data_IF_386092590348
#
_entry.id   IF_386092590348
#
_cell.length_a   1.000
_cell.length_b   1.000
_cell.length_c   1.000
_cell.angle_alpha   90.00
_cell.angle_beta   90.00
_cell.angle_gamma   90.00
#
_symmetry.space_group_name_H-M   'P 1'
#
loop_
_entity.id
_entity.type
_entity.pdbx_description
1 polymer ?
#
# COMPACT_ATOMS: atom_id res chain seq x y z
N UNK A 1 11.34 1.65 -1.20
CA UNK A 1 9.92 0.18 -1.58
C UNK A 1 8.85 0.89 -2.21
N UNK A 2 8.71 2.33 -1.52
CA UNK A 2 7.23 2.64 -2.56
C UNK A 2 6.60 2.55 -3.96
N UNK A 3 8.02 2.73 -4.73
CA UNK A 3 7.69 2.79 -6.53
C UNK A 3 7.35 1.07 -6.91
N UNK A 4 7.98 0.47 -6.37
CA UNK A 4 7.33 -0.68 -6.46
C UNK A 4 5.95 -1.45 -6.56
N UNK A 5 5.65 -1.33 -5.06
CA UNK A 5 4.20 -0.81 -4.75
C UNK A 5 3.73 -0.40 -5.80
N UNK A 6 3.47 0.79 -6.34
CA UNK A 6 2.62 1.61 -6.95
C UNK A 6 3.34 1.24 -8.37
N UNK A 7 4.45 0.49 -8.89
CA UNK A 7 4.18 -0.26 -9.80
C UNK A 7 2.89 -1.59 -10.05
N UNK A 8 3.10 -2.02 -8.99
CA UNK A 8 2.36 -3.23 -9.17
C UNK A 8 0.50 -2.78 -9.07
N UNK A 9 0.38 -2.01 -8.32
CA UNK A 9 -0.83 -1.70 -8.21
C UNK A 9 -1.60 -1.16 -9.42
N UNK A 10 -0.51 -0.10 -10.40
CA UNK A 10 -0.96 0.03 -11.80
C UNK A 10 -1.23 -0.50 -12.74
N UNK A 11 -1.04 -1.95 -12.32
CA UNK A 11 -1.13 -3.25 -13.72
C UNK A 11 -2.07 -3.94 -13.31
N UNK A 12 -3.09 -3.66 -11.89
CA UNK A 12 -3.72 -4.30 -11.12
C UNK A 12 -3.07 -5.17 -10.04
N UNK A 13 -2.42 -5.75 -10.14
CA UNK A 13 -1.85 -6.59 -9.50
C UNK A 13 -1.63 -6.82 -8.02
N UNK A 14 -2.46 -7.26 -6.75
CA UNK A 14 -2.19 -7.31 -6.03
C UNK A 14 -1.03 -8.54 -5.11
N UNK A 15 -0.14 -7.72 -4.48
CA UNK A 15 0.98 -8.59 -4.56
C UNK A 15 0.91 -8.45 -2.42
N UNK A 16 -0.18 -7.86 -1.93
CA UNK A 16 -0.42 -8.39 -0.87
C UNK A 16 -0.66 -9.76 -0.52
N UNK A 17 -1.64 -9.52 -0.75
CA UNK A 17 -2.90 -10.72 -0.56
C UNK A 17 -2.34 -12.23 -1.46
N UNK A 18 -2.01 -11.65 -2.89
CA UNK A 18 -2.12 -12.29 -4.02
C UNK A 18 -0.27 -12.43 -4.33
N UNK A 19 0.63 -12.41 -3.32
CA UNK A 19 1.73 -12.67 -3.70
C UNK A 19 2.08 -14.13 -3.64
N UNK A 20 1.44 -14.89 -3.48
CA UNK A 20 1.39 -16.27 -3.76
C UNK A 20 1.74 -16.66 -5.18
N UNK A 21 0.83 -15.81 -6.21
CA UNK A 21 0.76 -16.38 -7.63
C UNK A 21 1.70 -15.68 -7.97
N UNK A 22 2.33 -16.63 -9.30
CA UNK A 22 3.43 -16.37 -10.50
C UNK A 22 3.36 -14.99 -10.83
N UNK A 23 4.30 -14.31 -11.88
CA UNK A 23 4.01 -13.14 -12.67
C UNK A 23 3.32 -14.09 -13.92
N UNK A 24 3.68 -15.18 -14.02
CA UNK A 24 2.86 -15.47 -15.30
C UNK A 24 1.13 -15.62 -15.07
N UNK A 25 1.08 -16.35 -13.81
CA UNK A 25 -0.48 -16.26 -14.18
C UNK A 25 -1.24 -14.87 -13.71
N UNK A 26 -0.46 -14.08 -12.91
CA UNK A 26 -1.09 -12.77 -13.06
C UNK A 26 -1.11 -12.36 -14.42
N UNK A 27 -0.01 -12.17 -15.47
CA UNK A 27 -0.14 -11.77 -16.55
C UNK A 27 -0.74 -12.15 -17.51
N UNK A 28 -1.90 -13.29 -17.51
CA UNK A 28 -2.58 -13.98 -17.95
C UNK A 28 -3.85 -13.49 -17.83
N UNK A 29 -4.16 -13.63 -16.26
CA UNK A 29 -5.19 -12.93 -15.93
C UNK A 29 -5.73 -11.90 -16.57
N UNK A 30 -4.60 -10.82 -15.71
CA UNK A 30 -5.28 -9.37 -16.54
C UNK A 30 -5.09 -8.78 -17.78
N UNK A 31 -3.99 -9.96 -18.62
CA UNK A 31 -3.93 -9.16 -20.06
C UNK A 31 -2.44 -8.63 -20.34
N UNK A 32 -1.87 -8.54 -19.50
CA UNK A 32 -0.41 -8.08 -19.33
C UNK A 32 0.56 -8.77 -20.33
N UNK A 33 1.19 -7.95 -21.07
CA UNK A 33 2.56 -8.38 -21.50
C UNK A 33 3.42 -8.66 -20.70
N UNK A 34 4.35 -10.08 -20.27
CA UNK A 34 5.02 -10.67 -19.31
C UNK A 34 6.14 -9.71 -19.55
N UNK A 35 6.89 -9.50 -20.87
CA UNK A 35 8.28 -9.26 -20.80
C UNK A 35 8.20 -7.43 -21.21
N UNK A 36 7.20 -6.97 -21.14
CA UNK A 36 7.06 -5.07 -20.94
C UNK A 36 7.24 -5.48 -19.41
N UNK A 37 5.82 -6.22 -18.72
CA UNK A 37 5.91 -5.94 -17.13
C UNK A 37 7.44 -6.04 -16.69
N UNK A 38 8.07 -6.53 -17.16
CA UNK A 38 9.67 -7.19 -16.97
C UNK A 38 10.69 -6.44 -17.15
N UNK A 39 10.71 -5.16 -17.99
CA UNK A 39 11.15 -4.16 -18.43
C UNK A 39 10.94 -2.83 -18.20
N UNK A 40 9.69 -3.00 -17.48
CA UNK A 40 9.22 -1.58 -16.99
C UNK A 40 9.59 -1.67 -15.07
N UNK A 41 9.54 -3.42 -14.84
CA UNK A 41 9.92 -3.49 -13.81
C UNK A 41 11.34 -3.25 -12.94
N UNK A 42 12.40 -3.56 -14.34
CA UNK A 42 13.63 -3.27 -13.97
C UNK A 42 14.04 -1.79 -13.94
N UNK A 43 13.03 -1.41 -15.16
CA UNK A 43 13.62 0.50 -15.06
C UNK A 43 13.32 1.32 -13.69
N UNK A 44 11.91 0.49 -13.37
CA UNK A 44 12.13 1.16 -12.04
C UNK A 44 12.76 0.91 -10.19
N UNK A 45 13.32 -0.78 -10.42
CA UNK A 45 14.25 -1.27 -9.79
C UNK A 45 15.16 -0.35 -9.66
N UNK A 46 15.45 0.39 -10.84
CA UNK A 46 17.29 1.26 -10.96
C UNK A 46 17.21 2.51 -10.04
N UNK A 47 16.15 2.33 -9.74
CA UNK A 47 15.63 4.55 -9.11
C UNK A 47 15.39 4.18 -7.85
N UNK A 48 15.96 3.38 -6.65
CA UNK A 48 16.04 3.54 -5.75
C UNK A 48 17.15 2.32 -4.51
N UNK A 49 18.09 2.79 -4.69
CA UNK A 49 19.53 2.10 -3.90
C UNK A 49 18.77 2.03 -2.25
N UNK A 50 17.89 2.67 -1.53
CA UNK A 50 17.22 2.72 -0.95
C UNK A 50 18.00 0.95 -0.02
N UNK A 51 19.02 0.99 1.00
CA UNK A 51 19.34 -0.66 1.92
C UNK A 51 17.50 -0.48 2.21
N UNK A 52 16.93 -1.84 1.54
CA UNK A 52 15.72 -2.30 1.79
C UNK A 52 16.00 -3.73 3.17
N UNK A 53 15.75 -3.52 4.08
CA UNK A 53 16.02 -4.87 5.05
C UNK A 53 15.39 -5.78 4.40
N UNK A 54 16.70 -7.13 4.59
CA UNK A 54 16.29 -8.44 3.77
C UNK A 54 15.13 -9.07 5.23
N UNK A 55 14.18 -8.94 5.16
CA UNK A 55 12.95 -9.23 6.23
C UNK A 55 13.24 -10.82 6.52
N UNK A 56 13.20 -11.37 5.06
CA UNK A 56 13.66 -12.96 5.32
C UNK A 56 14.71 -13.25 5.82
N UNK A 57 15.62 -12.60 6.10
CA UNK A 57 17.05 -12.72 6.94
C UNK A 57 16.92 -12.70 8.70
N UNK A 58 15.01 -12.27 8.61
CA UNK A 58 15.02 -12.05 10.95
C UNK A 58 14.47 -13.10 11.12
N UNK A 59 14.92 -13.47 11.92
CA UNK A 59 14.42 -14.67 13.27
C UNK A 59 13.09 -13.83 13.64
N UNK A 60 12.13 -14.68 13.72
CA UNK A 60 10.88 -14.61 13.80
C UNK A 60 10.32 -13.94 14.98
N UNK A 61 10.95 -13.39 16.43
CA UNK A 61 10.90 -12.89 17.39
C UNK A 61 11.07 -11.35 16.94
N UNK A 62 12.03 -11.01 16.78
CA UNK A 62 12.45 -9.92 16.24
C UNK A 62 11.46 -8.84 14.91
N UNK A 63 11.14 -9.55 13.90
CA UNK A 63 10.06 -10.00 12.80
C UNK A 63 8.75 -9.27 13.06
N UNK A 64 7.95 -9.88 14.54
CA UNK A 64 7.36 -9.88 15.04
C UNK A 64 7.05 -7.98 15.69
N UNK A 65 8.01 -8.10 16.35
CA UNK A 65 8.94 -7.02 17.29
C UNK A 65 8.66 -5.78 16.39
N UNK A 66 9.58 -5.65 15.28
CA UNK A 66 9.48 -4.56 14.02
C UNK A 66 8.31 -4.05 13.22
N UNK A 67 7.57 -5.35 13.12
CA UNK A 67 5.74 -5.05 12.48
C UNK A 67 5.25 -4.20 13.62
N UNK A 68 5.44 -4.44 14.94
CA UNK A 68 4.33 -3.96 15.81
C UNK A 68 5.00 -2.51 16.31
N UNK A 69 5.88 -2.15 16.44
CA UNK A 69 6.86 -1.13 16.78
C UNK A 69 7.12 0.12 15.64
N UNK A 70 7.20 -0.23 14.07
CA UNK A 70 7.22 0.37 13.24
C UNK A 70 6.30 0.73 12.20
N UNK A 71 5.40 -0.80 11.95
CA UNK A 71 4.13 -0.58 11.31
C UNK A 71 2.85 0.18 11.95
N UNK A 72 2.44 -1.37 12.84
CA UNK A 72 1.17 -1.41 13.57
C UNK A 72 0.91 0.50 14.49
N UNK A 73 2.19 1.25 15.58
CA UNK A 73 2.28 2.38 15.93
C UNK A 73 1.86 3.68 14.72
N UNK A 74 2.73 3.29 13.69
CA UNK A 74 2.69 4.34 12.90
C UNK A 74 1.45 4.16 11.80
N UNK A 75 0.48 2.88 11.91
CA UNK A 75 -0.81 2.72 11.67
C UNK A 75 -1.82 3.67 12.37
N UNK A 76 -1.94 2.94 13.72
CA UNK A 76 -2.72 3.65 14.88
C UNK A 76 -2.27 5.31 15.04
N UNK A 77 -1.28 5.48 14.89
CA UNK A 77 -1.19 7.04 15.01
C UNK A 77 -1.85 7.92 13.89
N UNK A 78 -1.43 7.21 12.60
CA UNK A 78 -2.09 8.21 11.44
C UNK A 78 -3.53 7.81 11.49
N UNK A 79 -4.13 6.69 11.43
CA UNK A 79 -5.65 7.09 11.52
C UNK A 79 -6.22 7.39 12.23
N UNK A 80 -5.69 7.82 13.38
CA UNK A 80 -6.24 9.09 14.43
C UNK A 80 -6.34 10.27 14.11
N UNK A 81 -5.84 10.44 13.24
CA UNK A 81 -5.23 11.78 12.92
C UNK A 81 -5.63 12.02 11.37
N UNK A 82 -6.13 11.28 11.06
CA UNK A 82 -7.14 11.44 9.56
C UNK A 82 -8.30 11.65 9.83
N UNK A 83 -8.59 10.83 11.24
CA UNK A 83 -9.97 10.87 11.17
C UNK A 83 -10.63 12.38 11.57
N UNK A 84 -9.57 12.75 12.96
CA UNK A 84 -10.08 14.33 13.02
C UNK A 84 -9.67 15.15 11.60
N UNK A 85 -8.54 14.80 10.14
CA UNK A 85 -9.10 15.83 9.86
C UNK A 85 -10.67 15.10 8.91
N UNK A 86 -11.09 14.16 8.71
CA UNK A 86 -11.95 13.83 8.20
C UNK A 86 -13.10 14.87 8.45
N UNK A 87 -13.46 14.39 10.05
CA UNK A 87 -14.63 15.01 10.63
C UNK A 87 -14.60 16.54 10.59
N UNK A 88 -13.22 17.19 10.49
CA UNK A 88 -13.01 18.72 10.25
C UNK A 88 -13.48 18.59 8.71
N UNK A 89 -13.09 17.96 7.59
CA UNK A 89 -13.57 18.65 5.96
C UNK A 89 -15.03 18.49 6.34
N UNK A 90 -15.66 17.64 6.68
CA UNK A 90 -16.88 17.34 7.01
C UNK A 90 -17.54 18.56 7.25
N UNK A 91 -17.65 18.67 8.76
CA UNK A 91 -17.74 19.65 9.39
C UNK A 91 -17.62 21.35 8.30
N UNK A 92 -16.84 21.64 7.75
CA UNK A 92 -16.43 22.57 6.93
C UNK A 92 -17.29 22.53 5.67
N UNK A 93 -17.23 21.44 5.31
CA UNK A 93 -17.89 21.09 3.35
C UNK A 93 -18.81 20.41 3.51
N UNK A 94 -18.97 19.59 4.72
CA UNK A 94 -20.34 19.34 3.95
C UNK A 94 -21.76 19.41 3.98
N UNK A 95 -21.73 21.07 4.22
CA UNK A 95 -23.03 21.21 3.11
C UNK A 95 -23.34 21.22 1.88
N UNK A 96 -21.76 21.15 1.32
CA UNK A 96 -21.50 21.75 -0.26
C UNK A 96 -21.48 20.48 -0.75
N UNK A 97 -20.91 19.33 0.23
CA UNK A 97 -20.38 18.27 -0.66
C UNK A 97 -20.51 16.71 0.64
N UNK A 98 -21.66 16.20 0.19
CA UNK A 98 -22.01 14.98 1.33
C UNK A 98 -21.23 14.11 1.35
N UNK A 99 -20.32 13.43 0.02
CA UNK A 99 -19.40 12.56 0.18
C UNK A 99 -18.63 12.72 1.14
N UNK A 100 -18.42 14.06 1.62
CA UNK A 100 -16.66 14.29 2.57
C UNK A 100 -17.77 13.71 4.40
N UNK A 101 -18.88 14.12 4.21
CA UNK A 101 -19.95 13.37 5.46
C UNK A 101 -19.75 12.13 5.37
N UNK A 102 -19.83 11.45 4.36
CA UNK A 102 -19.69 9.65 4.11
C UNK A 102 -18.39 8.95 4.53
N UNK A 103 -17.39 9.99 4.02
CA UNK A 103 -16.43 9.58 4.00
C UNK A 103 -15.59 9.80 5.25
N UNK A 104 -15.94 10.73 6.43
CA UNK A 104 -15.96 10.81 7.62
C UNK A 104 -16.90 9.80 8.93
N UNK A 105 -17.91 8.80 8.14
CA UNK A 105 -18.51 8.48 8.97
C UNK A 105 -18.14 6.56 8.71
N UNK A 106 -17.56 6.36 7.27
CA UNK A 106 -16.42 5.54 7.41
C UNK A 106 -15.39 5.05 8.19
N UNK A 107 -14.37 5.80 8.08
CA UNK A 107 -13.46 6.34 9.08
C UNK A 107 -13.67 6.38 10.61
N UNK A 108 -15.13 6.45 11.15
CA UNK A 108 -15.63 5.94 12.44
C UNK A 108 -15.99 5.18 12.59
N UNK A 109 -16.31 3.83 11.94
CA UNK A 109 -16.38 2.62 12.08
C UNK A 109 -15.87 1.56 11.91
#
# INVERSE_FOLDING_TARGET
>A
MTAKRKFFKKFGIDFCCGGKNTVEFVCKKHGVNRAKLEAELAAVSGINNQATHDFNSWELPFLIDYIINVHHKYVTSKVDLIHQYARKVARVHGHAAAETVEIADLFSA
#
